data_IF_933889654464
#
_entry.id   IF_933889654464
#
_cell.length_a   1.000
_cell.length_b   1.000
_cell.length_c   1.000
_cell.angle_alpha   90.00
_cell.angle_beta   90.00
_cell.angle_gamma   90.00
#
_symmetry.space_group_name_H-M   'P 1'
#
loop_
_entity.id
_entity.type
_entity.pdbx_description
1 polymer ?
#
# COMPACT_ATOMS: atom_id res chain seq x y z
N UNK A 1 18.12 -10.69 13.21
CA UNK A 1 17.16 -11.47 13.77
C UNK A 1 15.78 -10.49 13.94
N UNK A 2 14.67 -10.98 13.18
CA UNK A 2 13.46 -10.00 12.35
C UNK A 2 13.07 -9.93 14.07
N UNK A 3 12.85 -8.65 14.33
CA UNK A 3 12.02 -7.97 15.51
C UNK A 3 10.69 -9.03 15.58
N UNK A 4 10.71 -9.70 16.70
CA UNK A 4 9.50 -10.26 17.35
C UNK A 4 7.94 -9.66 17.57
N UNK A 5 7.42 -9.66 15.78
CA UNK A 5 6.42 -8.79 15.87
C UNK A 5 4.93 -9.44 16.43
N UNK A 6 4.01 -8.80 17.67
CA UNK A 6 3.36 -9.58 18.21
C UNK A 6 2.46 -10.17 16.65
N UNK A 7 2.60 -11.46 16.39
CA UNK A 7 2.13 -12.34 15.22
C UNK A 7 0.68 -11.88 15.72
N UNK A 8 -0.15 -12.01 15.11
CA UNK A 8 -1.78 -11.60 14.51
C UNK A 8 -2.40 -12.95 14.66
N UNK A 9 -3.33 -13.37 15.32
CA UNK A 9 -3.94 -14.55 15.15
C UNK A 9 -4.33 -15.40 13.95
N UNK A 10 -3.79 -16.66 14.14
CA UNK A 10 -4.16 -16.92 12.59
C UNK A 10 -5.66 -16.83 12.11
N UNK A 11 -6.57 -16.65 13.05
CA UNK A 11 -8.16 -16.70 12.95
C UNK A 11 -8.74 -15.18 12.59
N UNK A 12 -7.70 -14.12 12.57
CA UNK A 12 -8.07 -13.01 12.32
C UNK A 12 -7.74 -12.88 11.21
N UNK A 13 -6.56 -13.34 10.40
CA UNK A 13 -6.12 -13.38 8.78
C UNK A 13 -6.51 -14.34 7.95
N UNK A 14 -7.39 -15.15 8.64
CA UNK A 14 -8.43 -15.98 7.54
C UNK A 14 -9.58 -17.01 7.52
N UNK A 15 -10.20 -17.12 7.10
CA UNK A 15 -11.49 -17.72 7.57
C UNK A 15 -11.48 -19.09 6.85
N UNK A 16 -10.17 -19.79 6.40
CA UNK A 16 -10.07 -20.93 5.62
C UNK A 16 -9.71 -21.75 6.96
N UNK A 17 -9.54 -22.90 7.36
CA UNK A 17 -9.12 -23.69 8.50
C UNK A 17 -7.64 -24.09 8.01
N UNK A 18 -7.45 -24.80 6.70
CA UNK A 18 -6.50 -25.29 5.78
C UNK A 18 -5.41 -23.86 5.78
N UNK A 19 -5.85 -22.78 5.71
CA UNK A 19 -4.47 -21.93 5.54
C UNK A 19 -4.05 -21.32 6.95
N UNK A 20 -5.48 -21.55 7.92
CA UNK A 20 -4.59 -21.40 9.31
C UNK A 20 -3.73 -22.41 10.07
N UNK A 21 -3.92 -23.55 9.42
CA UNK A 21 -2.81 -24.21 9.88
C UNK A 21 -1.25 -24.37 9.26
N UNK A 22 -1.70 -23.86 8.15
CA UNK A 22 -0.30 -23.67 7.05
C UNK A 22 0.34 -22.32 8.11
N UNK A 23 -0.37 -21.31 8.16
CA UNK A 23 0.05 -20.08 8.94
C UNK A 23 0.56 -20.29 10.31
N UNK A 24 0.10 -21.00 10.66
CA UNK A 24 0.62 -21.60 12.22
C UNK A 24 2.05 -22.73 11.97
N UNK A 25 2.28 -23.65 10.88
CA UNK A 25 3.15 -24.44 10.62
C UNK A 25 4.04 -23.50 10.61
N UNK A 26 3.99 -22.63 8.97
CA UNK A 26 5.19 -21.43 9.14
C UNK A 26 5.78 -20.77 9.91
N UNK A 27 5.10 -20.31 11.09
CA UNK A 27 5.53 -19.36 12.31
C UNK A 27 6.52 -20.52 12.96
N UNK A 28 6.36 -21.62 13.30
CA UNK A 28 6.79 -22.95 13.86
C UNK A 28 8.13 -23.41 13.26
N UNK A 29 8.32 -23.22 11.76
CA UNK A 29 9.30 -23.16 11.09
C UNK A 29 10.29 -21.71 10.88
N UNK A 30 9.42 -20.52 11.59
CA UNK A 30 10.32 -19.66 11.17
C UNK A 30 10.55 -18.60 10.25
N UNK A 31 9.37 -19.13 9.15
CA UNK A 31 9.34 -18.60 7.54
C UNK A 31 8.15 -17.24 7.71
N UNK A 32 9.02 -16.21 6.99
CA UNK A 32 8.06 -14.76 7.20
C UNK A 32 6.96 -14.73 5.97
N UNK A 33 5.71 -14.86 6.13
CA UNK A 33 4.64 -14.39 5.63
C UNK A 33 4.59 -13.15 5.20
N UNK A 34 3.52 -13.26 3.86
CA UNK A 34 3.44 -11.97 3.69
C UNK A 34 1.82 -11.41 4.27
N UNK A 35 1.64 -11.92 4.92
CA UNK A 35 0.63 -11.10 6.67
C UNK A 35 1.96 -10.41 7.45
N UNK A 36 2.51 -11.15 7.63
CA UNK A 36 3.92 -10.54 8.66
C UNK A 36 4.47 -9.08 7.85
N UNK A 37 4.69 -9.34 6.60
CA UNK A 37 5.43 -8.15 5.87
C UNK A 37 4.04 -6.83 5.98
N UNK A 38 2.60 -7.24 5.61
CA UNK A 38 1.65 -6.10 5.58
C UNK A 38 1.64 -5.62 6.96
N UNK A 39 1.83 -6.36 7.92
CA UNK A 39 1.61 -5.69 9.31
C UNK A 39 2.94 -5.35 9.38
N UNK A 40 3.72 -5.48 8.97
CA UNK A 40 5.04 -4.63 9.38
C UNK A 40 5.40 -3.09 8.52
N UNK A 41 4.67 -3.74 7.52
CA UNK A 41 4.74 -2.22 6.24
C UNK A 41 3.54 -0.92 6.48
N UNK A 42 3.30 -0.29 7.36
CA UNK A 42 1.92 1.01 7.49
C UNK A 42 2.25 0.99 6.20
N UNK A 43 1.11 1.92 5.63
CA UNK A 43 1.19 2.48 4.18
C UNK A 43 1.02 3.62 4.63
N UNK A 44 2.08 4.63 3.69
CA UNK A 44 1.76 6.21 3.36
C UNK A 44 0.73 6.64 3.15
N UNK A 45 0.61 7.77 4.17
CA UNK A 45 -0.36 8.24 3.98
C UNK A 45 -1.01 9.12 2.76
N UNK A 46 -0.56 9.47 1.85
CA UNK A 46 -0.32 10.24 0.64
C UNK A 46 -0.41 9.31 -0.05
N UNK A 47 0.43 8.33 -0.46
CA UNK A 47 0.12 7.21 -1.15
C UNK A 47 -1.14 6.54 -1.47
N UNK A 48 -1.57 5.88 -0.48
CA UNK A 48 -3.04 5.29 -0.06
C UNK A 48 -4.05 6.02 -0.62
N UNK A 49 -3.98 6.96 -0.74
CA UNK A 49 -5.13 8.28 -0.77
C UNK A 49 -4.66 8.56 -2.44
N UNK A 50 -3.50 8.03 -3.41
CA UNK A 50 -2.84 7.97 -4.55
C UNK A 50 -2.91 9.51 -5.18
N UNK A 51 -2.12 10.32 -3.88
CA UNK A 51 -2.27 12.18 -4.02
C UNK A 51 -0.83 12.34 -3.83
N UNK A 52 0.14 11.32 -4.80
CA UNK A 52 1.56 11.41 -4.84
C UNK A 52 1.74 11.29 -6.38
N UNK A 53 2.79 11.99 -7.23
CA UNK A 53 2.69 11.54 -8.36
C UNK A 53 4.37 11.74 -8.77
N UNK A 54 4.58 10.60 -9.35
CA UNK A 54 6.03 10.41 -9.76
C UNK A 54 6.10 10.11 -11.48
N UNK A 55 5.06 10.55 -12.26
CA UNK A 55 5.35 10.24 -13.84
C UNK A 55 6.11 11.08 -14.58
N UNK A 56 7.12 12.06 -13.91
CA UNK A 56 8.01 12.79 -14.29
C UNK A 56 9.54 12.93 -13.74
N UNK A 57 10.35 13.90 -14.17
CA UNK A 57 11.43 14.12 -12.99
C UNK A 57 11.40 14.96 -12.19
N UNK A 58 10.34 16.32 -12.62
CA UNK A 58 10.11 17.03 -11.75
C UNK A 58 9.65 17.00 -10.29
N UNK A 59 8.97 15.52 -10.42
CA UNK A 59 8.35 14.97 -8.78
C UNK A 59 9.66 14.22 -8.47
N UNK A 60 9.35 13.69 -6.87
CA UNK A 60 7.84 13.74 -7.02
C UNK A 60 6.61 14.80 -6.30
N UNK A 61 5.95 14.67 -6.56
CA UNK A 61 4.26 15.79 -6.55
C UNK A 61 3.82 15.36 -5.17
N UNK A 62 3.76 15.94 -4.29
CA UNK A 62 2.96 15.14 -3.38
C UNK A 62 1.68 16.24 -2.83
N UNK A 63 0.48 16.01 -2.74
CA UNK A 63 -0.76 15.90 -2.42
C UNK A 63 -1.26 16.21 -1.10
N UNK A 64 -2.01 17.00 -0.75
CA UNK A 64 -3.01 17.12 0.62
C UNK A 64 -4.01 17.04 0.11
N UNK A 65 -4.92 15.52 0.07
CA UNK A 65 -6.14 15.20 -0.14
C UNK A 65 -7.43 16.23 0.94
N UNK A 66 -6.70 16.67 2.17
CA UNK A 66 -7.52 17.14 3.29
C UNK A 66 -7.69 18.65 3.12
N UNK A 67 -6.84 19.30 3.11
CA UNK A 67 -6.55 20.65 1.67
C UNK A 67 -6.72 20.59 0.11
N UNK A 68 -7.55 20.08 -0.49
CA UNK A 68 -7.77 20.40 -1.67
C UNK A 68 -7.73 21.39 -2.44
N UNK A 69 -7.01 21.74 -3.86
CA UNK A 69 -6.25 22.62 -4.09
C UNK A 69 -5.41 23.67 -3.59
N UNK A 70 -4.93 23.76 -2.49
CA UNK A 70 -4.02 24.43 -1.61
C UNK A 70 -3.02 24.54 -2.83
N UNK A 71 -2.55 23.85 -3.12
CA UNK A 71 -1.09 23.33 -4.26
C UNK A 71 -1.65 22.67 -5.31
N UNK A 72 -1.06 22.91 -6.48
CA UNK A 72 -0.38 21.88 -7.55
C UNK A 72 0.96 21.27 -7.66
N UNK A 73 0.84 20.19 -8.82
CA UNK A 73 1.94 19.85 -8.93
C UNK A 73 2.99 20.73 -9.39
N UNK A 74 4.04 20.54 -10.08
CA UNK A 74 4.95 21.51 -10.58
C UNK A 74 4.39 21.91 -11.65
N UNK A 75 3.92 20.79 -12.62
CA UNK A 75 3.64 21.36 -13.49
C UNK A 75 2.26 21.89 -13.87
N UNK A 76 1.71 22.50 -12.89
CA UNK A 76 0.65 22.87 -12.75
C UNK A 76 -0.99 21.64 -12.53
N UNK A 77 -0.63 20.40 -12.23
CA UNK A 77 -1.52 19.47 -12.30
C UNK A 77 -2.42 19.76 -10.92
N UNK A 78 -3.75 19.38 -10.79
CA UNK A 78 -4.28 19.51 -9.62
C UNK A 78 -4.46 18.21 -8.78
N UNK A 79 -4.47 17.98 -7.90
CA UNK A 79 -5.46 17.20 -7.19
C UNK A 79 -5.74 15.54 -7.75
N UNK A 80 -6.98 16.13 -8.77
CA UNK A 80 -7.99 15.08 -9.51
C UNK A 80 -7.18 14.29 -10.41
N UNK A 81 -6.73 15.59 -11.32
CA UNK A 81 -5.53 15.25 -12.24
C UNK A 81 -4.78 14.43 -11.88
N UNK A 82 -4.45 14.14 -11.02
CA UNK A 82 -3.18 13.21 -10.25
C UNK A 82 -3.51 11.60 -9.94
N UNK A 83 -5.04 11.90 -8.47
CA UNK A 83 -5.23 10.87 -8.32
C UNK A 83 -6.30 10.05 -9.81
N UNK A 84 -6.43 10.41 -10.72
CA UNK A 84 -7.34 10.04 -12.31
C UNK A 84 -6.11 9.71 -12.67
N UNK A 85 -4.87 9.79 -12.73
CA UNK A 85 -3.97 9.07 -13.59
C UNK A 85 -3.53 8.30 -13.08
N UNK A 86 -3.16 8.41 -11.57
CA UNK A 86 -2.64 7.32 -10.57
C UNK A 86 -3.52 5.48 -10.98
N UNK A 87 -4.93 6.16 -10.99
CA UNK A 87 -5.70 4.78 -10.94
C UNK A 87 -5.80 5.05 -12.63
N UNK A 88 -6.07 5.51 -13.96
CA UNK A 88 -5.71 5.03 -14.57
C UNK A 88 -4.48 3.88 -15.27
N UNK A 89 -3.50 4.74 -14.56
CA UNK A 89 -2.22 3.66 -14.52
C UNK A 89 -2.76 1.83 -14.08
N UNK A 90 -3.36 2.47 -12.88
CA UNK A 90 -3.64 0.60 -12.33
C UNK A 90 -4.41 -0.01 -13.36
N UNK A 91 -5.41 0.39 -13.98
CA UNK A 91 -6.42 -0.20 -14.61
C UNK A 91 -5.68 -0.55 -16.28
N UNK A 92 -4.85 0.31 -16.53
CA UNK A 92 -3.69 0.06 -17.96
C UNK A 92 -2.89 -1.40 -17.59
N UNK A 93 -2.33 -0.72 -16.31
CA UNK A 93 -1.59 -2.31 -15.97
C UNK A 93 -2.54 -3.97 -15.74
N UNK A 94 -3.47 -3.66 -15.43
CA UNK A 94 -4.23 -5.08 -15.85
C UNK A 94 -4.94 -5.12 -16.54
N UNK A 95 -5.14 -4.44 -17.99
CA UNK A 95 -5.58 -4.52 -19.30
C UNK A 95 -4.47 -5.20 -20.26
N UNK A 96 -3.42 -4.77 -19.98
CA UNK A 96 -2.01 -5.24 -20.93
C UNK A 96 -1.52 -6.58 -20.48
#
# INVERSE_FOLDING_TARGET
>A
MSKTLELIKPEDLTMCESTAQMITKARVDGVELFFDRASAMKPCPIGEQSACCKHCAMGPCRMNVNSPYDKVGVCGATIDTIVARNFGRMVAAGTA
#
